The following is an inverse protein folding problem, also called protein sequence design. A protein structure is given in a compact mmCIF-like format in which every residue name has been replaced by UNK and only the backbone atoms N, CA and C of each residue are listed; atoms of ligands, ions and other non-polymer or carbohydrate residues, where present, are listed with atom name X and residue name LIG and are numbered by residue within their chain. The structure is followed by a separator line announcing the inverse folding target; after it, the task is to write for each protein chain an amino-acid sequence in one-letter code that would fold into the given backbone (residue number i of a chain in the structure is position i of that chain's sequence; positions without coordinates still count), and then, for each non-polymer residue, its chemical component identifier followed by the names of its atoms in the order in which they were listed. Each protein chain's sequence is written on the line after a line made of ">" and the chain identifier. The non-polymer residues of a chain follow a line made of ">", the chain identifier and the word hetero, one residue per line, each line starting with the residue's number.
data_IF_126479876190
#
_entry.id   IF_126479876190
#
_cell.length_a   1.000
_cell.length_b   1.000
_cell.length_c   1.000
_cell.angle_alpha   90.00
_cell.angle_beta   90.00
_cell.angle_gamma   90.00
#
_symmetry.space_group_name_H-M   'P 1'
#
loop_
_entity.id
_entity.type
_entity.pdbx_description
1 polymer ?
#
# COMPACT_ATOMS: atom_id res chain seq x y z
N UNK A 1 -8.22 7.75 -8.85
CA UNK A 1 -6.94 6.97 -7.78
C UNK A 1 -5.95 7.58 -8.06
N UNK A 2 -4.74 8.36 -7.44
CA UNK A 2 -3.74 8.92 -7.90
C UNK A 2 -2.12 8.12 -7.19
N UNK A 3 -2.62 6.67 -7.45
CA UNK A 3 -1.65 5.78 -6.83
C UNK A 3 -1.51 4.50 -7.50
N UNK A 4 -2.33 4.69 -8.49
CA UNK A 4 -2.20 3.39 -9.86
C UNK A 4 -2.51 3.83 -11.23
N UNK A 5 -1.19 4.99 -11.61
CA UNK A 5 -1.20 5.73 -12.15
C UNK A 5 0.70 5.25 -13.02
N UNK A 6 0.85 4.86 -12.83
CA UNK A 6 2.70 5.11 -13.15
C UNK A 6 3.19 5.71 -13.22
N UNK A 7 2.98 6.63 -12.13
CA UNK A 7 3.42 7.90 -11.57
C UNK A 7 3.90 7.86 -10.52
N UNK A 8 5.58 7.89 -9.97
CA UNK A 8 6.30 7.92 -8.88
C UNK A 8 6.66 9.47 -8.75
N UNK A 9 6.12 10.21 -7.97
CA UNK A 9 6.91 11.47 -7.59
C UNK A 9 6.54 11.69 -6.15
N UNK A 10 8.07 11.68 -5.49
CA UNK A 10 8.08 12.10 -3.91
C UNK A 10 8.15 13.21 -3.85
N UNK A 11 8.14 14.44 -4.77
CA UNK A 11 7.89 15.55 -4.00
C UNK A 11 6.79 16.46 -4.03
N UNK A 12 6.82 17.61 -3.13
CA UNK A 12 5.74 17.28 -3.01
C UNK A 12 4.43 18.74 -4.04
N UNK A 13 5.17 18.88 -4.90
CA UNK A 13 4.95 19.11 -6.43
C UNK A 13 5.67 19.06 -7.89
N UNK A 14 4.82 18.16 -8.81
CA UNK A 14 3.43 18.31 -8.28
C UNK A 14 2.88 17.32 -7.69
N UNK A 15 1.75 17.15 -7.45
CA UNK A 15 1.16 16.37 -5.93
C UNK A 15 0.34 15.34 -7.09
N UNK A 16 0.98 13.96 -6.72
CA UNK A 16 0.54 12.54 -7.63
C UNK A 16 0.68 11.44 -6.23
N UNK A 17 -0.07 11.48 -5.32
CA UNK A 17 -0.25 10.31 -4.34
C UNK A 17 -1.77 10.39 -3.63
N UNK A 18 -2.14 9.16 -2.91
CA UNK A 18 -2.85 8.72 -2.41
C UNK A 18 -2.36 9.13 -0.93
N UNK A 19 -3.13 9.64 0.03
CA UNK A 19 -3.00 9.78 1.12
C UNK A 19 -4.11 9.69 2.48
N UNK A 20 -3.77 8.74 3.37
CA UNK A 20 -5.32 9.63 4.19
C UNK A 20 -5.10 10.07 5.49
N UNK A 21 -4.88 11.72 5.10
CA UNK A 21 -4.49 12.89 5.81
C UNK A 21 -5.34 13.26 6.11
N UNK A 22 -5.61 13.62 7.02
CA UNK A 22 -7.33 13.74 8.08
C UNK A 22 -8.03 12.91 8.55
N UNK A 23 -7.13 11.57 8.49
CA UNK A 23 -8.23 10.15 9.20
C UNK A 23 -7.86 10.21 10.46
N UNK A 24 -9.39 10.40 11.43
CA UNK A 24 -9.05 9.96 12.82
C UNK A 24 -8.31 8.33 12.81
N UNK A 25 -7.83 7.30 12.25
CA UNK A 25 -8.36 6.16 12.76
C UNK A 25 -6.13 6.18 12.99
N UNK A 26 -6.78 4.89 13.58
CA UNK A 26 -4.98 3.90 13.70
C UNK A 26 -4.43 3.80 12.51
N UNK A 27 -5.32 2.88 11.81
CA UNK A 27 -5.38 2.30 10.47
C UNK A 27 -6.17 2.67 9.27
N UNK A 28 -5.97 2.67 8.31
CA UNK A 28 -6.54 3.17 6.79
C UNK A 28 -6.11 2.15 5.92
N UNK A 29 -7.16 2.05 4.83
CA UNK A 29 -6.52 0.87 3.77
C UNK A 29 -7.16 1.90 2.74
N UNK A 30 -5.91 1.12 1.65
CA UNK A 30 -6.25 1.54 0.21
C UNK A 30 -6.06 0.25 -0.83
N UNK A 31 -7.62 0.07 -0.92
CA UNK A 31 -8.45 -0.78 -1.79
C UNK A 31 -8.27 -0.79 -3.15
N UNK A 32 -8.10 -1.89 -3.92
CA UNK A 32 -8.10 -1.64 -5.17
C UNK A 32 -9.05 -2.97 -5.63
N UNK A 33 -9.72 -2.66 -6.77
CA UNK A 33 -10.16 -3.78 -7.49
C UNK A 33 -9.67 -3.97 -9.05
N UNK A 34 -9.67 -5.09 -9.38
CA UNK A 34 -8.72 -5.50 -10.50
C UNK A 34 -10.25 -5.89 -11.64
N UNK A 35 -10.01 -5.89 -12.74
CA UNK A 35 -10.27 -5.39 -14.00
C UNK A 35 -10.71 -7.07 -14.38
N UNK A 36 -10.06 -8.00 -13.97
CA UNK A 36 -10.07 -9.29 -14.08
C UNK A 36 -10.01 -10.40 -12.92
N UNK A 37 -9.98 -11.30 -12.57
CA UNK A 37 -9.22 -12.27 -11.76
C UNK A 37 -8.12 -12.47 -11.98
N UNK A 38 -6.77 -11.67 -11.64
CA UNK A 38 -5.88 -11.89 -11.30
C UNK A 38 -4.68 -13.02 -10.16
N UNK A 39 -4.05 -13.85 -10.85
CA UNK A 39 -2.90 -14.06 -9.90
C UNK A 39 -1.99 -13.21 -9.36
N UNK A 40 -1.62 -13.07 -8.38
CA UNK A 40 -0.58 -11.84 -7.59
C UNK A 40 0.10 -12.58 -6.45
N UNK A 41 1.46 -11.86 -6.82
CA UNK A 41 2.46 -12.64 -5.45
C UNK A 41 3.33 -11.51 -4.95
N UNK A 42 2.90 -10.24 -5.89
CA UNK A 42 3.70 -9.69 -5.56
C UNK A 42 3.42 -7.95 -5.36
N UNK A 43 3.88 -7.01 -4.28
CA UNK A 43 2.78 -5.43 -4.31
C UNK A 43 4.13 -4.61 -4.08
N UNK A 44 4.73 -3.69 -4.43
CA UNK A 44 5.52 -2.81 -5.04
C UNK A 44 4.74 -1.42 -3.81
N UNK A 45 4.80 -0.86 -3.15
CA UNK A 45 4.62 0.39 -1.99
C UNK A 45 5.47 1.57 -2.32
N UNK A 46 5.16 2.02 -3.23
CA UNK A 46 6.15 3.96 -3.30
C UNK A 46 5.72 4.53 -2.50
N UNK A 47 6.30 4.48 -1.04
CA UNK A 47 5.46 4.97 0.55
C UNK A 47 6.00 6.70 0.59
N UNK A 48 5.22 7.48 0.28
CA UNK A 48 5.38 9.51 0.18
C UNK A 48 5.26 9.44 1.78
N UNK A 49 6.59 10.40 1.81
CA UNK A 49 6.90 11.00 3.15
C UNK A 49 7.81 12.44 2.73
N UNK A 50 6.25 13.29 3.94
CA UNK A 50 6.49 14.71 3.68
C UNK A 50 7.33 15.32 5.00
N UNK A 51 7.65 14.31 5.78
CA UNK A 51 8.49 14.57 6.87
C UNK A 51 7.83 15.41 8.26
N UNK A 52 6.07 15.37 7.80
CA UNK A 52 5.03 16.05 8.91
C UNK A 52 4.13 15.22 8.32
N UNK A 53 3.03 15.89 8.10
CA UNK A 53 1.46 15.23 8.25
C UNK A 53 1.28 13.72 7.39
N UNK A 54 2.08 12.92 6.61
CA UNK A 54 2.19 12.20 6.25
C UNK A 54 3.38 11.51 6.29
N UNK A 55 3.84 10.60 6.80
CA UNK A 55 5.14 9.26 6.91
C UNK A 55 4.86 8.15 6.69
N UNK A 56 5.67 7.40 6.52
CA UNK A 56 5.90 6.21 6.48
C UNK A 56 5.06 5.23 7.78
N UNK A 57 4.39 4.36 7.40
CA UNK A 57 3.63 3.67 8.50
C UNK A 57 4.37 2.88 9.58
N UNK A 58 4.12 2.70 10.85
CA UNK A 58 4.57 1.72 11.63
C UNK A 58 4.55 0.47 10.86
N UNK A 59 3.48 0.11 10.14
CA UNK A 59 3.44 -1.50 9.48
C UNK A 59 2.35 -1.19 8.36
N UNK A 60 2.36 -2.13 7.46
CA UNK A 60 1.77 -2.58 6.54
C UNK A 60 1.55 -4.09 6.54
N UNK A 61 0.43 -4.24 6.03
CA UNK A 61 0.36 -6.04 5.08
C UNK A 61 -1.48 -5.76 4.19
N UNK A 62 -0.78 -6.85 3.29
CA UNK A 62 -1.77 -6.88 2.36
C UNK A 62 -3.12 -7.60 2.93
N UNK A 63 -4.26 -7.85 2.32
CA UNK A 63 -5.43 -8.58 2.64
C UNK A 63 -6.10 -8.73 1.12
N UNK A 64 -6.43 -9.90 0.62
CA UNK A 64 -7.34 -10.23 -0.63
C UNK A 64 -8.54 -10.46 0.01
N UNK A 65 -9.48 -10.06 -1.05
CA UNK A 65 -10.71 -10.40 -0.17
C UNK A 65 -11.10 -12.23 -0.91
N UNK A 66 -11.40 -12.93 -0.02
CA UNK A 66 -11.36 -14.39 0.02
C UNK A 66 -12.66 -14.78 0.49
N UNK A 67 -13.70 -15.78 0.06
CA UNK A 67 -15.17 -16.33 0.65
C UNK A 67 -15.85 -15.30 0.90
N UNK A 68 -15.82 -14.30 0.67
CA UNK A 68 -16.91 -12.68 1.58
C UNK A 68 -16.05 -12.21 2.47
N UNK A 69 -14.58 -12.44 2.55
CA UNK A 69 -14.23 -11.40 4.02
C UNK A 69 -12.68 -11.63 3.23
N UNK A 70 -12.28 -10.18 4.09
CA UNK A 70 -11.03 -9.57 4.32
C UNK A 70 -10.14 -10.55 5.03
N UNK A 71 -9.07 -11.15 3.95
CA UNK A 71 -8.10 -12.03 4.53
C UNK A 71 -6.58 -11.85 4.80
N UNK A 72 -5.75 -11.74 5.70
CA UNK A 72 -4.25 -11.16 5.42
C UNK A 72 -3.82 -12.33 4.33
N UNK A 73 -2.92 -12.26 3.35
CA UNK A 73 -2.43 -12.82 2.60
C UNK A 73 -1.21 -13.72 3.34
N UNK A 74 -0.62 -14.87 3.13
CA UNK A 74 0.67 -15.57 3.73
C UNK A 74 1.87 -15.70 3.45
N UNK A 75 2.78 -15.76 4.54
CA UNK A 75 4.43 -15.79 4.12
C UNK A 75 4.41 -13.85 3.66
N UNK A 76 3.63 -13.32 4.20
CA UNK A 76 4.55 -11.67 3.88
C UNK A 76 5.79 -11.57 4.23
N UNK A 77 6.60 -11.09 3.31
CA UNK A 77 7.90 -10.69 3.30
C UNK A 77 8.58 -9.35 2.51
N UNK A 78 8.61 -8.25 3.80
CA UNK A 78 9.40 -6.67 3.49
C UNK A 78 10.32 -6.59 3.06
N UNK A 79 10.13 -6.00 2.39
CA UNK A 79 11.59 -4.79 1.79
C UNK A 79 11.66 -4.04 1.53
N UNK A 80 12.18 -2.93 2.10
CA UNK A 80 13.01 -3.15 3.74
C UNK A 80 11.97 -3.61 4.35
N UNK A 81 12.35 -4.57 6.03
CA UNK A 81 11.65 -5.21 6.81
C UNK A 81 11.10 -3.64 7.42
N UNK A 82 11.51 -2.79 7.49
CA UNK A 82 10.54 -1.82 8.42
C UNK A 82 10.44 -0.53 7.27
N UNK A 83 9.21 -0.56 7.53
CA UNK A 83 8.75 0.56 5.76
C UNK A 83 9.39 1.93 6.16
N UNK A 84 9.72 2.39 4.81
CA UNK A 84 10.99 3.32 4.68
C UNK A 84 9.89 4.30 3.82
N UNK A 85 10.00 5.96 4.39
CA UNK A 85 9.75 7.03 3.33
C UNK A 85 10.90 7.36 1.93
N UNK A 86 9.66 7.76 1.10
CA UNK A 86 10.64 8.41 -0.29
C UNK A 86 10.99 7.45 -0.72
N UNK A 87 10.69 5.81 -0.93
CA UNK A 87 11.36 4.67 -2.09
C UNK A 87 10.10 3.85 -2.28
N UNK A 88 10.97 2.80 -2.68
CA UNK A 88 9.99 1.59 -3.20
C UNK A 88 10.08 0.51 -1.64
N UNK A 89 8.77 0.36 -1.34
CA UNK A 89 9.06 -0.76 -0.20
C UNK A 89 8.12 -1.86 -1.43
N UNK A 90 9.05 -2.84 -1.01
CA UNK A 90 8.79 -4.29 -2.08
C UNK A 90 7.66 -5.27 -0.81
N UNK A 91 6.74 -5.72 -1.46
CA UNK A 91 5.70 -7.35 -0.16
C UNK A 91 6.05 -8.25 -1.55
N UNK A 92 6.34 -9.56 -0.77
CA UNK A 92 6.26 -10.88 -1.87
C UNK A 92 5.28 -11.73 -0.60
N UNK A 93 4.27 -12.36 -0.64
CA UNK A 93 3.76 -13.06 -0.45
C UNK A 93 3.46 -14.59 -1.28
N UNK A 94 2.61 -15.38 -1.14
CA UNK A 94 2.18 -16.62 -2.07
C UNK A 94 1.47 -16.30 -2.74
N UNK A 95 1.30 -16.75 -4.00
CA UNK A 95 0.87 -16.41 -5.03
C UNK A 95 -0.88 -16.51 -5.16
N UNK A 96 -1.67 -15.81 -4.94
CA UNK A 96 -3.04 -15.95 -4.92
C UNK A 96 -3.73 -15.21 -6.05
N UNK A 97 -4.86 -15.85 -6.64
CA UNK A 97 -5.87 -15.28 -7.35
C UNK A 97 -6.71 -14.13 -6.69
N UNK A 98 -6.86 -13.06 -7.38
CA UNK A 98 -7.93 -12.48 -6.27
C UNK A 98 -8.74 -11.43 -7.61
N UNK A 99 -9.83 -10.95 -6.84
CA UNK A 99 -10.24 -10.08 -7.72
C UNK A 99 -10.54 -8.70 -6.92
N UNK A 100 -10.24 -8.41 -6.03
CA UNK A 100 -9.56 -7.46 -4.40
C UNK A 100 -8.51 -7.49 -4.22
N UNK A 101 -7.84 -6.09 -3.96
CA UNK A 101 -7.21 -6.40 -2.68
C UNK A 101 -6.88 -5.23 -1.79
N UNK A 102 -6.06 -5.13 -0.57
CA UNK A 102 -6.06 -3.91 0.08
C UNK A 102 -5.05 -4.24 0.90
N UNK A 103 -3.74 -3.02 0.66
CA UNK A 103 -3.21 -2.57 1.99
C UNK A 103 -3.73 -1.59 3.05
N UNK A 104 -3.83 -2.67 4.33
CA UNK A 104 -3.95 -1.89 5.63
C UNK A 104 -2.23 -1.43 6.35
N UNK A 105 -2.72 0.36 6.31
CA UNK A 105 -1.72 0.82 7.03
C UNK A 105 -1.71 0.95 8.42
N UNK A 106 -0.65 0.85 9.17
CA UNK A 106 -0.87 1.09 11.06
C UNK A 106 -0.08 2.14 10.83
N UNK A 107 -0.67 3.09 11.33
CA UNK A 107 0.03 5.03 11.74
C UNK A 107 0.81 4.68 11.95
N UNK A 108 1.99 5.88 11.78
CA UNK A 108 3.30 6.20 12.97
C UNK A 108 2.28 7.43 13.49
N UNK A 109 2.23 6.65 14.95
CA UNK A 109 1.55 8.21 16.00
C UNK A 109 0.49 8.69 15.67
N UNK A 110 0.84 10.31 15.80
CA UNK A 110 -0.16 10.80 14.56
C UNK A 110 -0.02 11.48 13.02
N UNK A 111 1.29 10.60 12.73
CA UNK A 111 1.17 11.06 11.19
C UNK A 111 0.10 9.77 10.44
N UNK A 112 -0.28 10.29 9.01
CA UNK A 112 -1.02 9.22 8.43
C UNK A 112 -0.14 8.70 7.50
N UNK A 113 -0.80 7.89 6.58
CA UNK A 113 0.33 6.93 5.49
C UNK A 113 -0.43 7.79 3.75
N UNK A 114 0.94 7.48 2.98
CA UNK A 114 0.52 7.40 1.65
C UNK A 114 1.09 7.28 1.06
N UNK A 115 0.83 6.82 -0.47
CA UNK A 115 1.43 6.25 -1.53
C UNK A 115 1.55 7.01 -2.49
N UNK A 116 2.72 7.12 -3.51
CA UNK A 116 2.63 8.25 -4.78
C UNK A 116 2.44 6.61 -5.62
N UNK A 117 2.60 5.70 -5.26
CA UNK A 117 2.25 4.60 -6.83
C UNK A 117 2.12 3.22 -5.82
N UNK A 118 0.98 2.45 -5.79
CA UNK A 118 1.49 0.99 -5.55
C UNK A 118 0.88 0.03 -6.98
N UNK A 119 1.97 -0.58 -7.27
CA UNK A 119 2.16 -1.54 -8.53
C UNK A 119 1.63 -3.27 -7.68
N UNK A 120 0.93 -3.92 -8.67
CA UNK A 120 0.66 -4.92 -8.56
C UNK A 120 1.21 -5.85 -9.42
N UNK A 121 1.71 -7.15 -8.80
CA UNK A 121 2.54 -7.85 -9.61
C UNK A 121 2.23 -9.62 -9.98
N UNK A 122 1.68 -10.08 -10.82
CA UNK A 122 1.76 -11.55 -10.49
C UNK A 122 3.21 -12.12 -10.94
N UNK A 123 3.26 -13.33 -9.96
CA UNK A 123 4.42 -14.32 -10.11
C UNK A 123 3.72 -15.56 -10.01
#
# INVERSE_FOLDING_TARGET
>A
MRAIDGKIIFEATPANRWTSYGSPNLNDTLELELENPSKIGRAVLHIYDDRGGVQPPSDYVIEGWIDGEWKALVNQVKSPPVPTGNMANVLKFDPVLLTKLRIVFTHRGKARSGLTELEIWGE
#
